data_IF_625497985030
#
_entry.id   IF_625497985030
#
_cell.length_a   1.000
_cell.length_b   1.000
_cell.length_c   1.000
_cell.angle_alpha   90.00
_cell.angle_beta   90.00
_cell.angle_gamma   90.00
#
_symmetry.space_group_name_H-M   'P 1'
#
loop_
_entity.id
_entity.type
_entity.pdbx_description
1 polymer ?
#
# COMPACT_ATOMS: atom_id res chain seq x y z
N UNK A 1 -0.17 27.20 -10.53
CA UNK A 1 1.16 26.67 -10.46
C UNK A 1 0.83 25.24 -9.52
N UNK A 2 0.85 23.94 -9.98
CA UNK A 2 1.41 22.88 -8.54
C UNK A 2 2.56 22.94 -8.41
N UNK A 3 2.89 22.94 -7.13
CA UNK A 3 4.10 22.96 -6.40
C UNK A 3 4.46 22.01 -6.90
N UNK A 4 5.45 21.36 -7.38
CA UNK A 4 5.77 19.83 -7.14
C UNK A 4 6.60 19.69 -5.56
N UNK A 5 5.37 18.56 -4.96
CA UNK A 5 6.01 17.87 -3.94
C UNK A 5 7.56 17.45 -3.69
N UNK A 6 8.16 18.27 -2.76
CA UNK A 6 9.31 17.51 -2.72
C UNK A 6 9.91 16.23 -2.18
N UNK A 7 8.80 16.59 -0.69
CA UNK A 7 9.27 15.28 0.14
C UNK A 7 8.26 13.43 -0.17
N UNK A 8 8.83 12.42 -0.04
CA UNK A 8 7.65 11.18 -0.66
C UNK A 8 6.37 11.62 0.44
N UNK A 9 5.06 11.50 -0.23
CA UNK A 9 3.84 11.49 0.19
C UNK A 9 3.41 10.16 0.76
N UNK A 10 3.23 10.08 2.10
CA UNK A 10 3.01 8.94 2.68
C UNK A 10 1.82 8.94 3.34
N UNK A 11 0.64 7.79 2.92
CA UNK A 11 -0.56 7.62 4.01
C UNK A 11 -0.52 6.04 4.49
N UNK A 12 -0.16 5.73 6.11
CA UNK A 12 -0.53 4.64 6.93
C UNK A 12 -2.04 4.65 7.35
N UNK A 13 -2.50 2.75 7.26
CA UNK A 13 -4.01 2.81 7.37
C UNK A 13 -3.68 1.31 7.95
N UNK A 14 -3.95 1.08 9.28
CA UNK A 14 -4.37 0.49 10.34
C UNK A 14 -6.09 -0.25 9.93
N UNK A 15 -6.22 -1.29 9.10
CA UNK A 15 -7.87 -1.95 9.09
C UNK A 15 -7.94 -2.84 10.27
N UNK A 16 -7.33 -2.79 11.63
CA UNK A 16 -7.26 -4.04 12.46
C UNK A 16 -6.73 -3.71 13.76
N UNK A 17 -7.36 -3.89 14.71
CA UNK A 17 -6.90 -3.26 15.94
C UNK A 17 -6.17 -4.53 16.82
N UNK A 18 -5.91 -5.41 16.23
CA UNK A 18 -4.92 -6.08 17.06
C UNK A 18 -3.43 -5.42 17.48
N UNK A 19 -3.26 -5.70 18.15
CA UNK A 19 -1.90 -5.53 18.88
C UNK A 19 -0.67 -5.25 17.76
N UNK A 20 -0.38 -6.42 17.10
CA UNK A 20 0.39 -6.30 16.14
C UNK A 20 0.42 -5.72 14.73
N UNK A 21 -0.78 -5.01 14.28
CA UNK A 21 -0.60 -4.43 13.16
C UNK A 21 -0.62 -2.89 13.45
N UNK A 22 -1.25 -2.40 14.54
CA UNK A 22 -0.89 -1.11 15.64
C UNK A 22 0.74 -1.03 15.87
N UNK A 23 1.14 -2.07 16.17
CA UNK A 23 2.63 -1.89 16.52
C UNK A 23 3.11 -1.84 15.03
N UNK A 24 3.25 -2.38 14.35
CA UNK A 24 3.78 -1.93 12.56
C UNK A 24 3.53 -0.73 12.07
N UNK A 25 2.10 -0.22 12.30
CA UNK A 25 1.74 0.91 12.14
C UNK A 25 2.57 2.46 12.76
N UNK A 26 2.11 1.66 14.77
CA UNK A 26 3.02 3.16 14.81
C UNK A 26 5.11 3.58 14.51
N UNK A 27 5.09 1.77 14.76
CA UNK A 27 6.83 1.26 14.39
C UNK A 27 6.92 1.96 12.78
N UNK A 28 6.39 2.01 11.68
CA UNK A 28 6.32 2.96 10.80
C UNK A 28 6.51 4.00 10.86
N UNK A 29 5.86 4.86 11.30
CA UNK A 29 5.15 6.46 11.65
C UNK A 29 6.51 6.98 12.33
N UNK A 30 6.92 6.23 13.44
CA UNK A 30 8.20 6.99 14.18
C UNK A 30 9.34 6.96 13.17
N UNK A 31 10.08 5.62 12.66
CA UNK A 31 10.60 5.66 11.60
C UNK A 31 10.83 6.54 10.94
N UNK A 32 9.37 6.81 10.07
CA UNK A 32 9.39 8.10 8.67
C UNK A 32 9.40 9.40 9.52
N UNK A 33 8.82 9.50 10.98
CA UNK A 33 8.86 10.95 11.52
C UNK A 33 10.44 11.39 11.87
N UNK A 34 11.23 10.56 12.59
CA UNK A 34 12.45 10.35 13.17
C UNK A 34 12.90 10.48 12.05
N UNK A 35 13.18 9.99 10.88
CA UNK A 35 14.07 10.30 9.57
C UNK A 35 13.88 11.91 8.85
N UNK A 36 12.41 12.46 8.96
CA UNK A 36 12.19 13.57 8.34
C UNK A 36 13.06 14.89 9.34
N UNK A 37 12.80 14.29 10.93
CA UNK A 37 13.49 15.02 11.77
C UNK A 37 15.03 15.27 11.28
N UNK A 38 15.54 14.59 11.26
CA UNK A 38 17.15 13.89 11.05
C UNK A 38 17.70 14.69 9.40
N UNK A 39 16.69 14.09 8.60
CA UNK A 39 17.46 14.61 7.30
C UNK A 39 16.54 15.80 6.80
N UNK A 40 15.57 16.36 7.62
CA UNK A 40 14.62 17.50 6.61
C UNK A 40 13.73 17.14 5.94
N UNK A 41 12.15 18.11 6.27
CA UNK A 41 11.05 18.04 6.02
C UNK A 41 10.63 17.62 4.91
N UNK A 42 11.88 17.62 3.72
CA UNK A 42 11.70 17.77 2.09
C UNK A 42 11.53 16.21 1.67
N UNK A 43 12.21 15.81 3.14
CA UNK A 43 12.22 14.01 2.34
C UNK A 43 11.47 13.22 2.67
N UNK A 44 10.25 13.15 3.38
CA UNK A 44 9.28 12.56 3.65
C UNK A 44 8.30 13.16 4.70
N UNK A 45 7.08 13.00 4.23
CA UNK A 45 5.64 13.22 5.12
C UNK A 45 4.78 12.35 4.96
N UNK A 46 4.15 11.88 6.50
CA UNK A 46 3.19 11.09 6.80
C UNK A 46 2.02 12.12 6.87
N UNK A 47 0.81 12.10 5.75
CA UNK A 47 -0.17 12.81 5.93
C UNK A 47 -1.29 12.17 6.50
N UNK A 48 -1.42 11.00 6.78
CA UNK A 48 -2.16 10.68 7.18
C UNK A 48 -1.54 9.40 7.89
N UNK A 49 -2.43 9.12 9.01
CA UNK A 49 -1.75 7.53 10.17
C UNK A 49 -2.69 7.36 10.86
N UNK A 50 -2.93 6.28 10.69
CA UNK A 50 -4.46 6.00 11.69
C UNK A 50 -5.09 4.60 11.43
N UNK A 51 -5.43 4.16 12.58
CA UNK A 51 -6.34 2.75 12.72
C UNK A 51 -7.83 2.93 12.77
N UNK A 52 -8.32 3.03 11.80
CA UNK A 52 -9.70 2.82 11.53
C UNK A 52 -10.29 1.98 10.82
N UNK A 53 -11.75 1.28 11.01
CA UNK A 53 -12.50 0.63 10.54
C UNK A 53 -13.95 1.03 10.05
N UNK A 54 -13.69 2.44 9.70
CA UNK A 54 -14.98 3.31 8.95
C UNK A 54 -14.70 3.77 7.93
N UNK A 55 -15.44 3.04 7.14
CA UNK A 55 -15.02 2.84 5.65
C UNK A 55 -15.30 4.43 5.06
N UNK A 56 -15.84 5.50 5.17
CA UNK A 56 -15.67 6.84 4.90
C UNK A 56 -14.40 7.38 4.97
N UNK A 57 -13.89 7.12 6.41
CA UNK A 57 -12.51 7.45 6.66
C UNK A 57 -11.12 7.13 5.88
N UNK A 58 -11.75 5.33 5.05
CA UNK A 58 -10.87 4.68 4.59
C UNK A 58 -11.12 5.40 3.16
N UNK A 59 -11.86 5.70 2.63
CA UNK A 59 -12.77 5.93 1.33
C UNK A 59 -12.03 7.51 1.21
N UNK A 60 -11.95 8.47 2.25
CA UNK A 60 -11.53 9.69 2.09
C UNK A 60 -9.95 9.42 2.00
N UNK A 61 -8.97 8.89 2.68
CA UNK A 61 -7.47 9.00 2.44
C UNK A 61 -7.12 8.40 1.12
N UNK A 62 -8.46 7.16 0.66
CA UNK A 62 -7.70 6.31 -0.60
C UNK A 62 -7.50 7.64 -1.72
N UNK A 63 -8.78 8.29 -1.70
CA UNK A 63 -8.87 9.41 -2.66
C UNK A 63 -8.25 10.59 -2.64
N UNK A 64 -7.48 10.62 -0.86
CA UNK A 64 -5.92 11.51 -0.88
C UNK A 64 -4.77 11.15 -2.11
N UNK A 65 -4.33 12.22 -2.54
CA UNK A 65 -3.06 12.26 -2.86
C UNK A 65 -1.77 11.25 -2.20
N UNK A 66 -1.09 10.35 -2.38
CA UNK A 66 -0.31 9.70 -2.07
C UNK A 66 0.55 8.98 -2.93
N UNK A 67 2.03 9.09 -2.51
CA UNK A 67 3.06 8.55 -3.10
C UNK A 67 2.82 7.47 -3.02
N UNK A 68 2.58 6.73 -1.57
CA UNK A 68 2.51 5.31 -1.21
C UNK A 68 1.24 5.16 0.00
N UNK A 69 0.52 4.84 -0.69
CA UNK A 69 -0.69 4.18 1.05
C UNK A 69 -0.36 2.96 1.31
N UNK A 70 0.05 2.72 2.65
CA UNK A 70 0.00 1.33 3.29
C UNK A 70 -1.15 0.77 4.15
N UNK A 71 -1.36 -0.68 3.64
CA UNK A 71 -2.53 -0.78 4.25
C UNK A 71 -1.88 -2.21 5.80
N UNK A 72 -2.26 -2.05 6.68
CA UNK A 72 -1.83 -3.27 7.71
C UNK A 72 -3.22 -3.61 8.18
N UNK A 73 -3.46 -5.01 7.99
CA UNK A 73 -4.58 -5.75 7.66
C UNK A 73 -4.60 -7.37 7.64
N UNK A 74 -5.37 -8.29 8.45
CA UNK A 74 -5.39 -9.07 7.49
C UNK A 74 -6.29 -9.33 6.13
N UNK A 75 -5.98 -10.45 5.61
CA UNK A 75 -6.39 -10.40 4.04
C UNK A 75 -7.40 -11.49 4.07
N UNK A 76 -8.58 -11.70 4.01
CA UNK A 76 -9.62 -12.49 4.04
C UNK A 76 -10.45 -12.59 2.63
N UNK A 77 -10.60 -14.48 2.21
CA UNK A 77 -11.63 -14.54 1.04
C UNK A 77 -13.20 -14.84 1.73
N UNK A 78 -13.80 -14.16 1.65
CA UNK A 78 -15.26 -14.17 1.38
C UNK A 78 -16.09 -15.46 0.47
N UNK A 79 -16.79 -15.82 0.57
CA UNK A 79 -17.55 -16.94 -0.40
C UNK A 79 -19.11 -16.27 -0.68
N UNK A 80 -19.42 -15.76 -1.93
CA UNK A 80 -20.73 -15.51 -1.67
C UNK A 80 -21.62 -16.61 -3.30
N UNK A 81 -22.47 -16.52 -3.62
CA UNK A 81 -23.04 -17.70 -4.91
C UNK A 81 -22.50 -17.09 -5.61
N UNK A 82 -22.29 -16.14 -5.71
CA UNK A 82 -21.36 -15.55 -7.44
C UNK A 82 -20.27 -15.56 -7.32
N UNK A 83 -18.95 -15.80 -6.09
CA UNK A 83 -17.91 -16.71 -6.18
C UNK A 83 -16.84 -15.71 -4.97
N UNK A 84 -15.89 -16.07 -4.87
CA UNK A 84 -15.04 -15.56 -4.12
C UNK A 84 -14.71 -13.71 -4.23
N UNK A 85 -15.11 -13.15 -3.25
CA UNK A 85 -14.43 -11.58 -2.92
C UNK A 85 -13.29 -12.14 -2.38
N UNK A 86 -12.18 -11.00 -2.20
CA UNK A 86 -11.04 -10.45 -1.72
C UNK A 86 -11.35 -8.95 -1.00
N UNK A 87 -11.20 -9.03 -0.30
CA UNK A 87 -11.11 -7.99 1.11
C UNK A 87 -9.81 -8.08 2.21
N UNK A 88 -9.50 -6.33 2.38
CA UNK A 88 -8.77 -6.14 4.02
C UNK A 88 -9.98 -5.98 4.82
N UNK A 89 -9.85 -6.27 5.98
CA UNK A 89 -10.57 -6.79 7.47
C UNK A 89 -10.14 -8.08 7.55
N UNK A 90 -11.01 -8.21 9.10
CA UNK A 90 -11.25 -9.07 9.49
C UNK A 90 -13.07 -9.17 10.03
N UNK A 91 -13.32 -11.07 9.30
CA UNK A 91 -14.71 -11.20 8.59
C UNK A 91 -15.47 -10.88 10.16
N UNK A 92 -15.55 -11.04 11.64
CA UNK A 92 -16.27 -10.59 12.64
C UNK A 92 -16.33 -9.28 12.77
N UNK A 93 -15.30 -8.69 12.56
CA UNK A 93 -15.61 -7.19 12.40
C UNK A 93 -16.34 -6.37 11.39
N UNK A 94 -16.19 -7.09 10.22
CA UNK A 94 -16.58 -6.55 8.87
C UNK A 94 -15.62 -6.55 7.75
N UNK A 95 -16.26 -6.12 6.57
CA UNK A 95 -14.89 -6.02 5.20
C UNK A 95 -15.47 -4.31 5.63
N UNK A 96 -14.08 -4.35 5.06
CA UNK A 96 -13.80 -2.10 5.88
C UNK A 96 -12.46 -2.15 4.10
N UNK A 97 -12.44 -2.81 3.44
CA UNK A 97 -11.87 -2.05 2.31
C UNK A 97 -12.19 -3.45 0.95
N UNK A 98 -13.05 -2.80 0.24
CA UNK A 98 -13.52 -3.93 -1.05
C UNK A 98 -13.11 -3.14 -2.15
N UNK A 99 -12.14 -3.91 -3.05
CA UNK A 99 -11.84 -3.14 -4.55
C UNK A 99 -13.22 -2.99 -5.51
N UNK A 100 -13.84 -4.07 -5.12
CA UNK A 100 -14.97 -4.45 -6.10
C UNK A 100 -15.77 -3.09 -6.28
N UNK A 101 -16.29 -2.63 -4.58
CA UNK A 101 -17.13 -1.28 -4.36
C UNK A 101 -16.63 0.06 -4.11
N UNK A 102 -15.22 -0.27 -4.13
CA UNK A 102 -14.98 0.94 -4.70
C UNK A 102 -14.22 1.60 -6.29
N UNK A 103 -14.24 0.30 -6.97
CA UNK A 103 -14.46 0.35 -8.32
C UNK A 103 -15.70 0.63 -9.54
N UNK A 104 -16.77 0.04 -8.57
CA UNK A 104 -18.37 0.78 -8.69
C UNK A 104 -18.06 2.34 -8.17
N UNK A 105 -17.71 2.62 -6.96
CA UNK A 105 -17.68 4.48 -6.97
C UNK A 105 -16.92 4.80 -8.12
N UNK A 106 -15.82 4.35 -8.33
CA UNK A 106 -15.13 5.60 -9.51
C UNK A 106 -15.69 5.01 -10.68
N UNK A 107 -16.44 4.40 -11.43
CA UNK A 107 -17.05 4.29 -12.39
C UNK A 107 -18.45 5.20 -12.77
N UNK A 108 -19.03 5.05 -11.33
CA UNK A 108 -20.03 6.29 -10.98
C UNK A 108 -19.33 7.81 -11.53
N UNK A 109 -18.63 8.22 -10.85
CA UNK A 109 -18.24 9.15 -10.25
C UNK A 109 -17.20 9.66 -11.76
N UNK A 110 -16.22 8.65 -12.21
CA UNK A 110 -15.12 9.31 -13.00
C UNK A 110 -14.00 9.54 -12.45
N UNK A 111 -14.15 9.47 -10.68
CA UNK A 111 -13.35 9.62 -9.73
C UNK A 111 -12.21 8.07 -10.04
N UNK A 112 -10.57 8.86 -9.56
CA UNK A 112 -9.87 7.57 -9.17
C UNK A 112 -8.61 7.81 -8.27
N UNK A 113 -8.45 6.98 -7.40
CA UNK A 113 -7.93 6.97 -6.40
C UNK A 113 -6.19 7.57 -6.84
N UNK A 114 -5.11 8.66 -6.35
CA UNK A 114 -4.23 9.10 -7.36
C UNK A 114 -3.14 8.56 -6.10
N UNK A 115 -2.90 7.87 -5.92
CA UNK A 115 -2.02 6.68 -5.54
C UNK A 115 -1.03 6.13 -6.60
N UNK A 116 -0.01 5.84 -6.64
CA UNK A 116 1.17 5.28 -6.73
C UNK A 116 1.41 4.51 -6.52
N UNK A 117 1.28 3.70 -5.50
CA UNK A 117 1.96 2.66 -4.75
C UNK A 117 1.37 1.86 -4.06
N UNK A 118 0.49 0.97 -3.95
CA UNK A 118 -0.20 0.40 -2.79
C UNK A 118 0.88 -1.00 -2.40
N UNK A 119 0.52 -0.75 -0.77
CA UNK A 119 2.13 -1.31 0.01
C UNK A 119 0.75 -2.26 0.71
N UNK A 120 0.64 -3.68 0.77
CA UNK A 120 0.33 -4.30 1.63
C UNK A 120 0.60 -5.22 2.79
N UNK A 121 0.27 -4.96 3.83
CA UNK A 121 1.13 -5.95 4.92
C UNK A 121 -0.24 -6.61 5.46
N UNK A 122 -0.33 -7.95 4.60
CA UNK A 122 -2.06 -8.10 4.60
C UNK A 122 -1.47 -10.11 3.99
N UNK A 123 -2.31 -11.29 4.14
CA UNK A 123 -1.77 -12.01 3.57
C UNK A 123 -2.51 -12.84 1.84
N UNK A 124 -1.54 -13.12 1.53
CA UNK A 124 -1.80 -13.16 -0.35
C UNK A 124 -2.12 -11.96 -0.93
N UNK A 125 -2.25 -10.52 -0.36
CA UNK A 125 -2.57 -9.80 -1.15
C UNK A 125 -1.93 -9.11 -2.41
N UNK A 126 -0.51 -9.96 -2.78
CA UNK A 126 0.44 -9.70 -3.76
C UNK A 126 -0.23 -10.26 -4.86
N UNK A 127 -1.38 -11.27 -5.21
CA UNK A 127 -1.56 -12.33 -5.64
C UNK A 127 -2.19 -11.63 -7.31
N UNK A 128 -2.20 -12.47 -7.84
CA UNK A 128 -2.94 -12.52 -9.46
C UNK A 128 -4.63 -11.82 -9.74
N UNK A 129 -5.22 -12.15 -8.08
CA UNK A 129 -6.59 -12.08 -8.27
C UNK A 129 -6.87 -10.43 -7.93
N UNK A 130 -5.80 -9.92 -6.52
CA UNK A 130 -5.66 -8.99 -6.49
C UNK A 130 -5.32 -7.71 -7.02
N UNK A 131 -4.23 -8.04 -7.83
CA UNK A 131 -3.84 -6.99 -9.11
C UNK A 131 -4.59 -6.88 -10.25
N UNK A 132 -6.02 -8.06 -10.75
CA UNK A 132 -7.01 -7.88 -11.25
C UNK A 132 -7.85 -6.94 -10.71
N UNK A 133 -8.36 -6.94 -9.76
CA UNK A 133 -9.48 -6.58 -9.03
C UNK A 133 -9.17 -4.93 -8.22
N UNK A 134 -7.73 -4.72 -7.99
CA UNK A 134 -8.01 -3.13 -8.25
C UNK A 134 -7.00 -2.45 -9.46
N UNK A 135 -7.47 -3.04 -11.07
CA UNK A 135 -7.21 -2.66 -11.94
C UNK A 135 -8.14 -1.61 -12.16
N UNK A 136 -9.38 -1.50 -11.76
CA UNK A 136 -10.40 -1.20 -12.21
C UNK A 136 -10.42 0.44 -11.29
N UNK A 137 -9.80 0.55 -10.10
CA UNK A 137 -9.29 1.50 -9.58
C UNK A 137 -7.88 2.29 -10.13
N UNK A 138 -7.60 2.29 -10.73
CA UNK A 138 -6.54 2.54 -11.87
C UNK A 138 -7.14 3.32 -13.15
N UNK A 139 -6.95 4.76 -12.88
CA UNK A 139 -6.85 5.64 -14.03
C UNK A 139 -6.67 5.19 -15.65
N UNK A 140 -7.21 4.94 -16.40
CA UNK A 140 -7.40 4.81 -17.66
C UNK A 140 -5.95 5.15 -18.11
N UNK A 141 -4.81 4.78 -18.67
CA UNK A 141 -3.77 4.84 -19.34
C UNK A 141 -2.73 5.12 -18.17
N UNK A 142 -3.30 5.12 -16.70
CA UNK A 142 -2.39 5.66 -15.52
C UNK A 142 -1.83 3.78 -15.45
N UNK A 143 -0.72 3.85 -14.09
CA UNK A 143 0.35 2.73 -13.18
C UNK A 143 -0.38 2.74 -11.93
N UNK A 144 0.02 2.09 -11.47
CA UNK A 144 -0.41 1.55 -10.24
C UNK A 144 0.55 0.40 -9.90
N UNK A 145 1.95 0.89 -8.26
CA UNK A 145 2.45 -0.36 -8.22
C UNK A 145 1.52 -1.06 -7.07
N UNK A 146 1.64 -2.59 -6.76
CA UNK A 146 0.84 -3.29 -6.13
C UNK A 146 2.05 -4.04 -5.26
N UNK A 147 2.66 -3.76 -4.21
CA UNK A 147 3.47 -4.73 -3.76
C UNK A 147 2.30 -5.21 -2.18
N UNK A 148 2.58 -6.93 -2.21
CA UNK A 148 1.50 -7.76 -1.44
C UNK A 148 2.38 -9.21 -1.13
N UNK A 149 1.89 -9.75 -0.35
CA UNK A 149 2.32 -11.00 -0.31
C UNK A 149 1.77 -12.07 -1.10
N UNK A 150 2.67 -13.21 -1.92
CA UNK A 150 1.92 -14.39 -2.12
C UNK A 150 1.68 -15.46 -1.22
N UNK A 151 1.64 -15.60 -0.06
CA UNK A 151 1.25 -16.47 0.95
C UNK A 151 0.79 -15.94 2.26
N UNK A 152 0.45 -16.96 3.12
CA UNK A 152 0.27 -16.06 4.77
C UNK A 152 1.88 -15.67 4.78
N UNK A 153 1.92 -14.58 5.68
CA UNK A 153 3.06 -14.25 6.67
C UNK A 153 2.55 -14.14 8.09
N UNK A 154 3.68 -13.97 9.10
CA UNK A 154 3.49 -13.61 10.19
C UNK A 154 4.31 -11.96 10.51
N UNK A 155 3.75 -11.64 11.39
CA UNK A 155 4.00 -9.94 11.79
C UNK A 155 5.66 -9.74 11.51
N UNK A 156 6.25 -10.67 12.04
CA UNK A 156 7.84 -10.87 12.03
C UNK A 156 8.62 -10.29 10.18
N UNK A 157 7.98 -11.26 9.70
CA UNK A 157 8.05 -11.10 8.22
C UNK A 157 7.62 -9.71 7.55
N UNK A 158 6.31 -9.57 7.87
CA UNK A 158 6.16 -7.90 7.58
C UNK A 158 7.13 -7.02 7.71
N UNK A 159 7.13 -6.83 9.01
CA UNK A 159 7.98 -5.43 9.93
C UNK A 159 9.59 -5.78 9.22
N UNK A 160 9.75 -6.82 9.15
CA UNK A 160 11.12 -6.76 8.18
C UNK A 160 10.93 -6.27 6.89
N UNK A 161 10.44 -6.50 6.16
CA UNK A 161 10.26 -6.10 4.59
C UNK A 161 9.65 -4.87 5.14
N UNK A 162 8.72 -4.13 5.49
CA UNK A 162 7.79 -2.76 5.38
C UNK A 162 9.25 -2.19 5.76
N UNK A 163 10.11 -2.44 6.91
CA UNK A 163 11.06 -1.65 7.86
C UNK A 163 12.17 -1.36 6.54
N UNK A 164 12.64 -2.65 6.21
CA UNK A 164 13.50 -2.80 4.88
C UNK A 164 12.99 -1.90 3.94
N UNK A 165 11.56 -1.89 2.94
CA UNK A 165 11.24 -0.91 2.16
C UNK A 165 11.48 0.21 2.65
N UNK A 166 10.97 1.33 3.79
CA UNK A 166 10.29 2.61 3.90
C UNK A 166 12.35 2.97 4.09
N UNK A 167 13.20 2.47 4.74
CA UNK A 167 14.38 2.88 4.88
C UNK A 167 15.37 2.77 3.41
N UNK A 168 14.62 2.21 2.59
CA UNK A 168 15.89 2.51 1.55
C UNK A 168 15.04 3.33 0.29
N UNK A 169 13.35 3.44 0.35
CA UNK A 169 12.66 4.22 -0.31
C UNK A 169 13.14 5.58 -0.21
N UNK A 170 13.14 6.09 1.15
CA UNK A 170 13.53 7.35 2.03
C UNK A 170 14.81 7.85 1.42
N UNK A 171 16.22 6.92 1.70
CA UNK A 171 17.55 7.32 0.94
C UNK A 171 17.82 8.35 -0.43
N UNK A 172 16.55 8.21 -1.08
CA UNK A 172 16.51 8.88 -2.46
C UNK A 172 15.62 10.06 -2.34
N UNK A 173 15.83 11.12 -2.84
CA UNK A 173 15.03 12.45 -2.68
C UNK A 173 13.73 11.85 -3.70
N UNK A 174 12.56 12.47 -3.46
CA UNK A 174 11.54 11.85 -4.13
C UNK A 174 11.72 12.78 -6.10
N UNK A 175 11.67 11.59 -6.94
CA UNK A 175 11.70 11.86 -8.18
C UNK A 175 10.95 12.72 -8.77
N UNK A 176 11.00 13.75 -9.72
CA UNK A 176 9.78 14.06 -9.63
C UNK A 176 8.92 13.71 -11.08
N UNK A 177 9.37 13.05 -12.38
CA UNK A 177 8.91 12.11 -12.96
C UNK A 177 7.95 10.66 -12.45
N UNK A 178 7.01 10.75 -12.66
CA UNK A 178 6.09 9.52 -12.07
C UNK A 178 7.17 7.98 -12.56
N UNK A 179 7.33 7.80 -14.00
CA UNK A 179 8.31 6.81 -14.37
C UNK A 179 9.21 6.81 -13.45
N UNK A 180 9.91 7.91 -13.30
CA UNK A 180 11.51 7.47 -12.66
C UNK A 180 11.29 7.06 -10.80
N UNK A 181 9.84 6.97 -10.36
CA UNK A 181 9.36 6.83 -9.19
C UNK A 181 8.66 5.32 -8.86
N UNK A 182 8.05 4.74 -9.92
CA UNK A 182 7.88 3.66 -10.32
C UNK A 182 8.93 2.74 -10.78
N UNK A 183 10.15 3.18 -11.03
CA UNK A 183 11.87 2.72 -11.51
C UNK A 183 12.41 2.25 -9.89
N UNK A 184 11.96 3.34 -8.93
CA UNK A 184 12.68 3.62 -8.03
C UNK A 184 12.04 2.69 -7.01
N UNK A 185 10.47 2.33 -7.42
CA UNK A 185 9.38 0.97 -6.00
C UNK A 185 9.98 -0.29 -6.76
N UNK A 186 10.76 -0.25 -7.90
CA UNK A 186 11.15 -1.59 -8.17
C UNK A 186 12.45 -2.15 -7.26
N UNK A 187 13.72 -1.04 -7.62
CA UNK A 187 14.80 -1.00 -7.21
C UNK A 187 14.36 -1.00 -5.29
N UNK A 188 13.78 -0.30 -4.55
CA UNK A 188 13.35 -0.14 -3.59
C UNK A 188 12.46 -2.16 -3.21
N UNK A 189 11.99 -2.47 -3.62
CA UNK A 189 11.44 -3.76 -3.06
C UNK A 189 12.45 -4.94 -3.47
N UNK A 190 13.08 -4.55 -4.77
CA UNK A 190 14.54 -5.57 -5.02
C UNK A 190 15.30 -5.58 -3.25
N UNK A 191 15.93 -4.76 -3.30
CA UNK A 191 16.87 -4.40 -1.98
C UNK A 191 16.27 -4.83 -0.78
N UNK A 192 14.99 -4.33 -0.32
CA UNK A 192 13.79 -4.81 0.80
C UNK A 192 13.94 -6.26 0.63
N UNK A 193 13.42 -7.31 -0.26
CA UNK A 193 13.88 -8.43 -0.72
C UNK A 193 14.79 -9.06 -0.09
N UNK A 194 16.20 -8.50 -0.67
CA UNK A 194 17.39 -8.67 -0.06
C UNK A 194 17.75 -8.94 1.04
N UNK A 195 17.56 -7.82 1.72
CA UNK A 195 17.66 -7.20 3.35
C UNK A 195 16.70 -8.70 3.94
N UNK A 196 15.13 -8.89 3.37
CA UNK A 196 14.71 -10.14 3.92
C UNK A 196 15.34 -10.92 3.62
N UNK A 197 15.91 -11.71 2.89
CA UNK A 197 16.38 -13.04 3.04
C UNK A 197 17.73 -13.29 3.77
N UNK A 198 18.96 -12.12 3.91
CA UNK A 198 19.35 -12.23 5.09
C UNK A 198 19.16 -11.99 6.25
N UNK A 199 18.37 -11.25 6.51
CA UNK A 199 17.90 -11.60 7.79
C UNK A 199 16.85 -12.95 8.11
N UNK A 200 15.81 -13.19 7.21
CA UNK A 200 15.23 -14.35 7.74
C UNK A 200 15.57 -16.12 7.37
N UNK A 201 16.43 -15.71 6.15
CA UNK A 201 17.23 -16.74 5.62
C UNK A 201 16.30 -18.05 4.51
N UNK A 202 15.14 -17.16 4.28
CA UNK A 202 14.48 -17.69 3.64
C UNK A 202 13.64 -16.67 2.39
N UNK A 203 13.00 -17.23 1.35
CA UNK A 203 12.78 -16.17 0.29
C UNK A 203 11.87 -15.52 0.72
N UNK A 204 11.76 -14.17 -0.08
CA UNK A 204 11.16 -13.15 1.05
C UNK A 204 9.50 -12.88 -0.17
N UNK A 205 8.57 -13.12 0.97
CA UNK A 205 7.24 -13.68 0.72
C UNK A 205 6.30 -12.23 -0.24
N UNK A 206 6.74 -10.97 -0.57
CA UNK A 206 6.27 -10.00 -0.90
C UNK A 206 6.98 -10.06 -2.58
N UNK A 207 5.88 -9.43 -3.39
CA UNK A 207 6.07 -9.40 -4.51
C UNK A 207 5.52 -7.85 -5.34
N UNK A 208 5.95 -7.51 -5.90
CA UNK A 208 6.00 -6.24 -6.79
C UNK A 208 4.68 -6.53 -8.13
N UNK A 209 3.70 -5.71 -7.96
CA UNK A 209 2.62 -5.70 -9.54
C UNK A 209 3.08 -4.70 -10.18
N UNK A 210 2.60 -4.10 -11.89
CA UNK A 210 2.60 -3.25 -11.97
C UNK A 210 0.92 -3.36 -12.35
N UNK A 211 -0.04 -2.37 -12.44
CA UNK A 211 -1.27 -2.57 -12.47
C UNK A 211 -1.53 -1.58 -13.52
N UNK A 212 -2.21 -1.61 -14.89
CA UNK A 212 -2.48 -0.38 -15.65
C UNK A 212 -3.64 -0.39 -15.96
N UNK A 213 -4.37 1.17 -15.83
CA UNK A 213 -5.61 1.11 -16.24
C UNK A 213 -6.29 0.49 -17.40
N UNK A 214 -7.64 0.35 -17.49
CA UNK A 214 -7.96 -0.35 -19.00
C UNK A 214 -8.67 0.89 -19.04
N UNK A 215 -8.76 1.67 -20.25
CA UNK A 215 -9.90 2.45 -21.04
C UNK A 215 -11.03 1.30 -21.49
N UNK A 216 -12.24 2.06 -20.37
CA UNK A 216 -13.18 1.33 -21.24
C UNK A 216 -13.63 1.80 -22.31
N UNK A 217 -13.80 1.19 -23.40
CA UNK A 217 -14.37 1.03 -24.71
C UNK A 217 -15.34 0.29 -24.99
#
# INVERSE_FOLDING_TARGET
MNATLKSWQINLLCLDRTEYFETSLWSTEAFLSSYAEVNGPDTVQVNHSAITMDPDEITQVIYESADVLHFMSHAESGGTAQGKRKFLGFIPLGTVFDPESLAEYALETGEYPKIECLLFDACESGTATWARKLRSLVSPGKKLTLIGTTRKVDIEETLVYTMAFYQILVQKKRPKSASARYQWYSNTHNLACEIFREIRGNKCPFVLREIVGKSFT
#
